data_IF_913345256118
#
_entry.id   IF_913345256118
#
_cell.length_a   1.000
_cell.length_b   1.000
_cell.length_c   1.000
_cell.angle_alpha   90.00
_cell.angle_beta   90.00
_cell.angle_gamma   90.00
#
_symmetry.space_group_name_H-M   'P 1'
#
loop_
_entity.id
_entity.type
_entity.pdbx_description
1 polymer ?
#
# COMPACT_ATOMS: atom_id res chain seq x y z
N UNK A 1 -12.14 -33.20 11.96
CA UNK A 1 -12.80 -32.93 12.99
C UNK A 1 -11.50 -31.18 13.08
N UNK A 2 -12.33 -30.17 13.14
CA UNK A 2 -11.42 -29.04 12.99
C UNK A 2 -11.61 -28.63 14.57
N UNK A 3 -10.75 -28.35 15.53
CA UNK A 3 -9.75 -27.92 16.61
C UNK A 3 -10.16 -26.74 16.36
N UNK A 4 -11.04 -25.35 16.83
CA UNK A 4 -10.94 -23.97 16.50
C UNK A 4 -9.95 -23.45 17.67
N UNK A 5 -9.02 -23.01 16.58
CA UNK A 5 -7.50 -22.22 17.49
C UNK A 5 -8.23 -20.73 17.81
N UNK A 6 -8.40 -20.86 19.26
CA UNK A 6 -8.65 -19.66 20.10
C UNK A 6 -7.56 -18.12 20.05
N UNK A 7 -8.84 -17.17 19.99
CA UNK A 7 -8.08 -16.03 19.84
C UNK A 7 -7.50 -15.64 21.01
N UNK A 8 -6.36 -15.31 21.26
CA UNK A 8 -5.43 -14.41 22.09
C UNK A 8 -6.14 -13.47 23.02
N UNK A 9 -6.16 -13.62 24.09
CA UNK A 9 -6.48 -13.01 25.00
C UNK A 9 -5.69 -11.68 24.88
N UNK A 10 -6.22 -10.31 25.29
CA UNK A 10 -5.86 -9.31 26.03
C UNK A 10 -5.86 -9.42 27.21
N UNK A 11 -4.80 -9.00 27.96
CA UNK A 11 -5.02 -8.47 29.13
C UNK A 11 -3.87 -7.44 29.59
N UNK A 12 -4.60 -6.50 30.25
CA UNK A 12 -4.43 -5.30 30.61
C UNK A 12 -5.21 -3.85 31.14
N UNK A 13 -6.23 -4.18 31.93
CA UNK A 13 -6.75 -2.74 32.75
C UNK A 13 -5.83 -2.45 33.26
N UNK A 14 -5.48 -1.04 33.84
CA UNK A 14 -5.13 -0.32 34.92
C UNK A 14 -6.45 0.84 35.48
N UNK A 15 -7.02 1.12 36.70
CA UNK A 15 -8.10 1.35 37.41
C UNK A 15 -7.72 3.03 37.78
N UNK A 16 -8.58 3.65 37.68
CA UNK A 16 -8.99 4.98 37.79
C UNK A 16 -8.55 5.38 39.42
N UNK A 17 -7.87 6.92 39.79
CA UNK A 17 -7.77 7.48 40.82
C UNK A 17 -7.77 8.66 40.88
N UNK A 18 -8.57 9.59 41.65
CA UNK A 18 -9.20 10.78 41.37
C UNK A 18 -8.40 11.96 42.12
N UNK A 19 -8.62 13.51 41.68
CA UNK A 19 -9.29 14.26 42.05
C UNK A 19 -8.01 15.15 42.91
N UNK A 20 -8.07 16.15 42.15
CA UNK A 20 -8.29 17.77 43.62
C UNK A 20 -8.83 18.85 42.18
N UNK A 21 -9.08 20.30 42.88
CA UNK A 21 -9.76 21.09 42.08
C UNK A 21 -9.52 22.20 43.16
N UNK A 22 -8.81 23.38 42.29
CA UNK A 22 -8.79 24.51 42.61
C UNK A 22 -8.12 25.67 41.82
N UNK A 23 -9.10 26.41 41.27
CA UNK A 23 -9.56 27.78 41.89
C UNK A 23 -9.06 28.74 42.00
N UNK A 24 -9.54 29.72 41.14
CA UNK A 24 -9.60 31.45 40.75
C UNK A 24 -8.78 31.36 39.50
N UNK A 25 -9.22 32.48 38.26
CA UNK A 25 -9.91 33.32 38.87
C UNK A 25 -9.77 34.73 37.60
N UNK A 26 -10.66 34.99 36.95
CA UNK A 26 -10.85 35.48 36.33
C UNK A 26 -10.16 36.76 35.81
N UNK A 27 -10.17 37.25 34.35
CA UNK A 27 -10.24 38.46 33.61
C UNK A 27 -10.45 38.61 31.86
N UNK A 28 -11.25 39.55 31.85
CA UNK A 28 -12.25 39.48 30.39
C UNK A 28 -11.20 40.94 30.09
N UNK A 29 -11.04 40.83 28.73
CA UNK A 29 -10.46 42.32 27.87
C UNK A 29 -11.31 41.58 26.72
N UNK A 30 -12.53 42.17 26.12
CA UNK A 30 -12.81 41.91 24.91
C UNK A 30 -11.79 43.43 24.12
N UNK A 31 -12.08 42.95 22.19
CA UNK A 31 -12.16 43.25 20.99
C UNK A 31 -12.41 42.69 20.25
N UNK A 32 -13.72 43.11 19.64
CA UNK A 32 -14.29 43.43 18.69
C UNK A 32 -14.05 42.88 17.02
N UNK A 33 -14.83 42.45 16.60
CA UNK A 33 -15.22 41.85 15.37
C UNK A 33 -14.95 42.84 14.27
N UNK A 34 -14.39 42.95 12.80
CA UNK A 34 -14.68 42.98 11.91
C UNK A 34 -13.27 43.10 10.62
N UNK A 35 -14.34 42.79 9.67
CA UNK A 35 -13.57 42.35 8.18
C UNK A 35 -12.35 41.55 8.00
N UNK A 36 -12.90 40.17 7.36
CA UNK A 36 -12.85 39.77 6.87
C UNK A 36 -12.80 39.23 5.26
N UNK A 37 -12.09 39.98 4.09
CA UNK A 37 -12.71 39.80 2.79
C UNK A 37 -12.82 38.51 2.02
N UNK A 38 -14.15 38.48 0.85
CA UNK A 38 -14.39 36.67 0.72
C UNK A 38 -13.35 36.56 0.17
N UNK A 39 -13.40 35.16 -0.21
CA UNK A 39 -12.36 34.09 -0.40
C UNK A 39 -12.73 34.31 -2.54
N UNK A 40 -11.98 34.49 -2.64
CA UNK A 40 -11.95 34.03 -4.42
C UNK A 40 -11.79 32.63 -4.72
N UNK A 41 -12.65 32.21 -5.37
CA UNK A 41 -12.99 31.30 -5.69
C UNK A 41 -11.88 31.04 -7.15
N UNK A 42 -11.24 30.04 -7.39
CA UNK A 42 -10.69 29.38 -8.76
C UNK A 42 -11.62 28.82 -9.21
N UNK A 43 -12.07 29.96 -10.86
CA UNK A 43 -12.52 29.58 -12.00
C UNK A 43 -11.86 27.99 -12.44
N UNK A 44 -12.08 27.37 -12.46
CA UNK A 44 -11.24 26.34 -13.66
C UNK A 44 -11.86 26.48 -14.90
N UNK A 45 -11.02 27.34 -15.30
CA UNK A 45 -11.14 27.36 -16.78
C UNK A 45 -10.67 26.14 -17.75
N UNK A 46 -11.65 25.66 -18.37
CA UNK A 46 -11.08 24.56 -19.47
C UNK A 46 -10.85 24.62 -20.74
N UNK A 47 -9.14 25.35 -20.34
CA UNK A 47 -8.07 25.29 -21.77
C UNK A 47 -6.80 24.03 -21.45
N UNK A 48 -7.46 23.54 -22.19
CA UNK A 48 -6.74 21.84 -22.71
C UNK A 48 -5.35 22.76 -23.73
N UNK A 49 -4.32 22.76 -22.93
CA UNK A 49 -2.89 23.47 -23.26
C UNK A 49 -2.60 22.25 -24.60
N UNK A 50 -2.69 22.30 -26.00
CA UNK A 50 -2.63 21.43 -26.89
C UNK A 50 -0.90 21.87 -27.05
N UNK A 51 -0.34 20.65 -26.56
CA UNK A 51 1.04 20.40 -27.40
C UNK A 51 0.85 19.83 -28.23
N UNK A 52 2.12 20.33 -29.57
CA UNK A 52 1.96 19.36 -30.84
C UNK A 52 3.49 18.54 -31.12
N UNK A 53 2.92 17.08 -31.25
CA UNK A 53 3.32 16.01 -31.49
C UNK A 53 2.91 14.84 -30.96
N UNK A 54 2.66 13.79 -32.02
CA UNK A 54 2.10 12.63 -32.21
C UNK A 54 0.88 12.25 -31.63
N UNK A 55 0.17 12.25 -32.30
CA UNK A 55 -1.53 11.27 -32.02
C UNK A 55 -1.48 10.32 -32.76
N UNK A 56 -0.80 9.40 -31.48
CA UNK A 56 -1.28 7.87 -30.81
C UNK A 56 -2.40 8.19 -29.80
N UNK A 57 -4.02 8.24 -30.46
CA UNK A 57 -5.13 7.76 -29.74
C UNK A 57 -5.27 6.75 -28.98
N UNK A 58 -5.29 6.66 -27.35
CA UNK A 58 -5.80 5.49 -26.57
C UNK A 58 -7.10 5.37 -27.28
N UNK A 59 -7.24 3.80 -27.39
CA UNK A 59 -8.45 3.73 -28.05
C UNK A 59 -9.61 3.95 -26.59
N UNK A 60 -10.95 4.13 -26.80
CA UNK A 60 -11.68 4.46 -25.74
C UNK A 60 -11.37 3.25 -24.81
N UNK A 61 -11.35 3.51 -23.70
CA UNK A 61 -11.04 2.38 -22.17
C UNK A 61 -12.51 1.62 -22.00
N UNK A 62 -12.52 0.35 -21.91
CA UNK A 62 -13.24 -0.67 -21.74
C UNK A 62 -14.20 -0.37 -20.70
N UNK A 63 -15.47 -0.78 -20.91
CA UNK A 63 -16.74 -0.46 -19.39
C UNK A 63 -16.89 -1.42 -18.98
N UNK A 64 -16.31 -1.74 -17.94
CA UNK A 64 -16.63 -2.98 -17.27
C UNK A 64 -17.61 -2.52 -16.12
N UNK A 65 -19.27 -3.32 -16.10
CA UNK A 65 -19.70 -3.40 -14.69
C UNK A 65 -18.94 -3.41 -13.48
N UNK A 66 -19.21 -2.92 -12.27
CA UNK A 66 -18.54 -3.05 -11.15
C UNK A 66 -20.10 -3.26 -10.14
N UNK A 67 -20.59 -3.38 -10.56
CA UNK A 67 -22.06 -3.24 -9.97
C UNK A 67 -22.04 -4.57 -8.77
N UNK A 68 -21.48 -5.55 -9.00
CA UNK A 68 -21.05 -6.62 -7.78
C UNK A 68 -20.36 -6.72 -6.88
N UNK A 69 -19.32 -5.97 -7.38
CA UNK A 69 -18.05 -4.83 -6.20
C UNK A 69 -18.49 -4.23 -4.96
N UNK A 70 -17.70 -4.47 -4.05
CA UNK A 70 -17.48 -3.92 -2.66
C UNK A 70 -17.59 -1.94 -3.11
N UNK A 71 -18.68 -1.27 -2.71
CA UNK A 71 -18.95 0.07 -2.58
C UNK A 71 -17.15 0.69 -2.72
N UNK A 72 -17.08 0.20 -1.46
CA UNK A 72 -15.81 1.34 -0.95
C UNK A 72 -14.74 0.80 -2.19
N UNK A 73 -14.36 -0.33 -2.33
CA UNK A 73 -13.13 -0.67 -3.11
C UNK A 73 -13.56 -0.36 -4.61
N UNK A 74 -15.05 -0.14 -5.11
CA UNK A 74 -15.34 0.96 -6.34
C UNK A 74 -14.74 2.48 -6.07
N UNK A 75 -15.15 2.89 -4.79
CA UNK A 75 -14.72 4.01 -4.91
C UNK A 75 -12.90 4.50 -4.96
N UNK A 76 -12.38 3.46 -4.37
CA UNK A 76 -10.75 3.26 -4.49
C UNK A 76 -10.60 3.50 -6.05
N UNK A 77 -11.36 2.68 -6.73
CA UNK A 77 -10.85 2.43 -8.14
C UNK A 77 -10.53 3.53 -8.88
N UNK A 78 -11.47 4.61 -8.28
CA UNK A 78 -11.11 6.02 -8.94
C UNK A 78 -9.58 7.19 -8.78
N UNK A 79 -8.58 6.26 -7.94
CA UNK A 79 -7.72 7.02 -7.14
C UNK A 79 -6.86 7.10 -8.80
N UNK A 80 -5.79 8.41 -8.72
CA UNK A 80 -4.93 8.46 -9.99
C UNK A 80 -3.77 7.36 -9.68
N UNK A 81 -3.17 6.61 -10.50
CA UNK A 81 -2.15 6.10 -10.24
C UNK A 81 -1.10 6.55 -10.91
N UNK A 82 0.89 6.67 -10.58
CA UNK A 82 1.22 7.06 -11.62
C UNK A 82 1.90 6.09 -12.47
N UNK A 83 1.95 6.59 -13.78
CA UNK A 83 1.87 5.89 -15.07
C UNK A 83 3.63 6.14 -15.38
N UNK A 84 4.50 4.80 -15.70
CA UNK A 84 5.65 4.64 -15.75
C UNK A 84 6.14 4.03 -17.25
N UNK A 85 7.15 4.53 -17.99
CA UNK A 85 8.04 3.45 -18.95
C UNK A 85 8.49 2.48 -18.17
N UNK A 86 9.37 1.58 -19.03
CA UNK A 86 9.99 0.28 -18.57
C UNK A 86 11.07 0.28 -17.38
N UNK A 87 11.56 2.21 -17.59
CA UNK A 87 12.67 2.46 -16.52
C UNK A 87 12.05 3.22 -15.39
N UNK A 88 11.07 3.14 -14.70
CA UNK A 88 10.63 3.85 -13.58
C UNK A 88 10.21 5.12 -13.89
N UNK A 89 10.31 5.85 -15.19
CA UNK A 89 10.17 7.31 -15.48
C UNK A 89 8.29 7.44 -15.56
N UNK A 90 8.04 8.12 -15.30
CA UNK A 90 6.52 8.77 -14.79
C UNK A 90 6.83 9.58 -16.20
N UNK A 91 5.49 9.19 -17.10
CA UNK A 91 5.00 9.15 -18.69
C UNK A 91 3.09 10.02 -18.02
N UNK A 92 2.90 9.65 -16.96
CA UNK A 92 1.53 10.40 -16.87
C UNK A 92 1.12 9.47 -15.54
N UNK A 93 -0.52 10.07 -15.55
CA UNK A 93 -1.56 9.10 -14.46
C UNK A 93 -2.45 8.61 -15.52
N UNK A 94 -3.29 7.97 -14.48
CA UNK A 94 -4.57 6.97 -14.98
C UNK A 94 -5.11 6.52 -13.46
N UNK A 95 -6.43 6.35 -13.72
CA UNK A 95 -7.15 5.57 -12.19
C UNK A 95 -6.55 4.13 -12.59
N UNK A 96 -7.16 3.83 -11.28
CA UNK A 96 -6.70 2.72 -10.38
C UNK A 96 -7.12 1.72 -11.32
N UNK A 97 -9.10 2.07 -11.61
CA UNK A 97 -9.65 0.77 -12.36
C UNK A 97 -8.65 0.59 -13.62
N UNK A 98 -8.24 1.83 -14.40
CA UNK A 98 -7.66 1.23 -15.73
C UNK A 98 -6.78 0.72 -16.04
N UNK A 99 -5.54 1.05 -14.44
CA UNK A 99 -3.94 0.18 -14.24
C UNK A 99 -4.48 -1.04 -14.16
N UNK A 100 -5.14 -1.78 -13.54
CA UNK A 100 -5.82 -2.72 -13.42
C UNK A 100 -6.47 -4.27 -14.53
N UNK A 101 -6.86 -3.00 -15.41
CA UNK A 101 -7.57 -4.15 -16.45
C UNK A 101 -6.62 -4.93 -17.13
N UNK A 102 -6.27 -5.87 -17.14
CA UNK A 102 -5.78 -7.31 -18.30
C UNK A 102 -6.04 -6.33 -19.69
N UNK A 103 -6.80 -5.89 -20.53
CA UNK A 103 -6.76 -5.25 -21.49
C UNK A 103 -5.87 -3.82 -21.69
N UNK A 104 -5.62 -3.25 -21.06
CA UNK A 104 -4.93 -1.89 -20.65
C UNK A 104 -3.75 -2.61 -20.41
N UNK A 105 -3.21 -3.43 -19.74
CA UNK A 105 -1.94 -4.20 -19.11
C UNK A 105 -1.12 -4.61 -20.79
N UNK A 106 -2.35 -5.70 -21.29
CA UNK A 106 -1.53 -6.12 -22.44
C UNK A 106 -1.29 -4.83 -24.06
N UNK A 107 -2.11 -4.44 -23.46
CA UNK A 107 -1.89 -3.16 -24.28
C UNK A 107 -0.18 -2.09 -23.71
N UNK A 108 0.25 -2.72 -22.75
CA UNK A 108 2.21 -2.14 -22.28
C UNK A 108 1.47 -1.08 -20.61
N UNK A 109 0.01 -0.62 -20.63
CA UNK A 109 -0.08 0.05 -19.33
C UNK A 109 0.47 -0.49 -18.56
N UNK A 110 1.37 0.33 -17.43
CA UNK A 110 2.62 -0.03 -16.72
C UNK A 110 2.59 1.50 -15.24
N UNK A 111 2.22 0.83 -13.95
CA UNK A 111 2.28 1.47 -13.19
C UNK A 111 3.14 1.70 -11.89
N UNK A 112 3.53 2.45 -11.06
CA UNK A 112 4.35 2.71 -9.67
C UNK A 112 3.66 1.79 -8.97
N UNK A 113 4.42 0.67 -8.19
CA UNK A 113 3.64 0.33 -6.80
C UNK A 113 4.82 0.44 -5.78
N UNK A 114 4.22 -0.47 -4.32
CA UNK A 114 5.38 -0.78 -3.67
C UNK A 114 4.86 -1.63 -2.89
N UNK A 115 5.80 -2.77 -2.49
CA UNK A 115 5.37 -3.81 -1.15
C UNK A 115 6.45 -3.62 -0.35
N UNK A 116 5.55 -3.27 1.47
CA UNK A 116 6.16 -3.33 2.45
C UNK A 116 6.29 -4.92 3.17
N UNK A 117 7.46 -5.03 3.50
CA UNK A 117 8.07 -6.19 4.84
C UNK A 117 8.33 -5.73 5.49
N UNK A 118 7.13 -5.52 7.10
CA UNK A 118 7.42 -5.27 8.45
C UNK A 118 7.88 -6.64 9.05
N UNK A 119 9.09 -6.12 9.33
CA UNK A 119 9.35 -7.10 10.16
C UNK A 119 9.15 -6.59 12.37
N UNK A 120 8.52 -7.52 12.48
CA UNK A 120 8.69 -7.26 14.49
C UNK A 120 10.39 -7.32 15.15
N UNK A 121 10.71 -7.12 16.74
CA UNK A 121 11.60 -7.10 16.89
C UNK A 121 12.06 -8.59 17.46
N UNK A 122 10.92 -9.30 16.68
CA UNK A 122 11.62 -11.13 16.81
C UNK A 122 11.81 -11.03 15.80
N UNK A 123 11.98 -10.89 14.69
CA UNK A 123 12.45 -11.20 13.23
C UNK A 123 11.53 -12.01 12.50
N UNK A 124 9.65 -11.61 12.93
CA UNK A 124 8.55 -12.06 12.20
C UNK A 124 8.00 -11.73 11.64
N UNK A 125 7.78 -11.87 10.15
CA UNK A 125 7.13 -10.99 9.09
C UNK A 125 6.00 -11.06 9.48
N UNK A 126 5.04 -9.92 9.43
CA UNK A 126 3.86 -9.03 9.11
C UNK A 126 3.27 -9.81 8.12
N UNK A 127 2.47 -11.02 7.36
CA UNK A 127 1.73 -11.18 6.07
C UNK A 127 0.70 -10.63 6.54
N UNK A 128 -0.33 -10.40 5.77
CA UNK A 128 -1.90 -9.79 5.55
C UNK A 128 -2.73 -11.16 4.72
N UNK A 129 -4.01 -11.01 4.79
CA UNK A 129 -4.69 -12.14 3.98
C UNK A 129 -5.50 -10.70 3.42
N UNK A 130 -5.54 -10.99 1.95
CA UNK A 130 -6.51 -10.03 1.35
C UNK A 130 -7.92 -9.63 1.91
N UNK A 131 -9.22 -9.07 1.67
CA UNK A 131 -10.55 -9.42 2.15
C UNK A 131 -10.69 -9.83 1.19
N UNK A 132 -12.50 -10.37 1.15
CA UNK A 132 -12.85 -11.00 0.10
C UNK A 132 -13.28 -9.63 -0.96
N UNK A 133 -13.46 -8.53 -0.17
CA UNK A 133 -14.28 -7.52 -1.19
C UNK A 133 -12.94 -6.84 -1.93
N UNK A 134 -11.75 -7.06 -1.97
CA UNK A 134 -10.84 -6.85 -2.95
C UNK A 134 -10.84 -7.11 -4.82
N UNK A 135 -10.75 -6.17 -4.88
CA UNK A 135 -10.71 -6.41 -6.78
C UNK A 135 -9.90 -7.14 -7.15
N UNK A 136 -8.78 -7.30 -6.88
CA UNK A 136 -7.33 -7.80 -7.45
C UNK A 136 -7.42 -8.94 -6.01
N UNK A 137 -7.20 -10.25 -6.48
CA UNK A 137 -6.48 -11.41 -5.34
C UNK A 137 -7.83 -11.46 -4.06
N UNK A 138 -8.26 -11.57 -4.25
CA UNK A 138 -9.05 -11.69 -2.84
C UNK A 138 -8.90 -12.38 -1.79
N UNK A 139 -8.91 -12.69 -1.07
CA UNK A 139 -8.87 -13.88 0.25
C UNK A 139 -7.36 -14.76 -0.24
N UNK A 140 -6.41 -13.96 -0.92
CA UNK A 140 -4.90 -14.11 -0.97
C UNK A 140 -3.75 -13.82 0.33
N UNK A 141 -3.05 -14.93 0.70
CA UNK A 141 -2.12 -14.00 1.56
C UNK A 141 -0.91 -13.56 0.58
N UNK A 142 -0.51 -12.90 1.10
CA UNK A 142 0.57 -11.61 0.81
C UNK A 142 1.69 -11.05 2.24
N UNK A 143 2.06 -10.22 1.34
CA UNK A 143 3.12 -9.63 2.18
C UNK A 143 2.55 -8.13 3.20
N UNK A 144 3.14 -7.47 4.04
CA UNK A 144 2.47 -6.63 4.67
C UNK A 144 1.63 -5.58 4.63
N UNK A 145 2.07 -4.74 3.32
CA UNK A 145 0.47 -3.94 2.38
C UNK A 145 1.33 -3.85 1.05
N UNK A 146 0.94 -3.77 0.74
CA UNK A 146 1.09 -3.36 -0.88
C UNK A 146 -0.35 -2.96 -1.73
N UNK A 147 0.87 -1.21 -2.59
CA UNK A 147 -0.54 -0.62 -2.86
C UNK A 147 0.35 0.34 -4.01
N UNK A 148 -0.06 1.89 -4.42
CA UNK A 148 0.27 2.66 -5.16
C UNK A 148 0.88 3.86 -4.68
N UNK A 149 1.82 4.55 -4.95
CA UNK A 149 2.12 5.90 -4.89
C UNK A 149 0.88 6.78 -5.75
N UNK A 150 -0.23 7.78 -4.81
CA UNK A 150 -0.73 8.53 -5.91
C UNK A 150 -0.26 9.47 -6.47
N UNK A 151 -0.72 9.74 -7.63
CA UNK A 151 -0.62 10.62 -8.65
C UNK A 151 -0.60 12.12 -8.41
N UNK A 152 -0.28 12.56 -6.62
CA UNK A 152 -0.30 14.04 -6.11
C UNK A 152 1.23 14.69 -6.43
N UNK A 153 1.17 15.97 -5.35
CA UNK A 153 2.67 16.29 -5.53
C UNK A 153 3.00 15.94 -4.19
N UNK A 154 2.60 15.05 -3.51
CA UNK A 154 3.33 14.44 -2.48
C UNK A 154 4.40 13.42 -2.53
N UNK A 155 2.92 12.35 -3.15
CA UNK A 155 3.91 11.08 -3.72
C UNK A 155 4.47 10.90 -5.42
N UNK A 156 4.34 12.08 -5.73
CA UNK A 156 5.27 12.38 -6.75
C UNK A 156 6.60 12.32 -6.75
N UNK A 157 7.00 12.55 -5.35
CA UNK A 157 8.55 13.19 -4.97
C UNK A 157 9.69 11.89 -5.34
N UNK A 158 10.55 12.12 -5.95
CA UNK A 158 11.23 10.92 -6.53
C UNK A 158 12.49 11.09 -5.56
N UNK A 159 13.32 11.95 -5.24
CA UNK A 159 14.45 12.08 -4.44
C UNK A 159 14.10 11.32 -3.01
N UNK A 160 15.42 10.23 -2.92
CA UNK A 160 15.59 9.11 -2.06
C UNK A 160 13.77 8.22 -1.97
N UNK A 161 13.20 8.39 -3.11
CA UNK A 161 11.66 7.51 -2.65
C UNK A 161 10.72 7.70 -1.93
N UNK A 162 10.85 9.24 -1.41
CA UNK A 162 10.03 9.50 -0.13
C UNK A 162 8.59 9.52 -0.81
N UNK A 163 8.08 9.51 -1.98
CA UNK A 163 6.79 9.59 -2.46
C UNK A 163 6.18 8.56 -2.27
N UNK A 164 7.15 7.18 -2.79
CA UNK A 164 6.47 6.29 -2.44
C UNK A 164 6.58 5.62 -0.96
N UNK A 165 7.65 6.25 -0.34
CA UNK A 165 7.65 5.82 1.37
C UNK A 165 6.39 6.54 2.07
N UNK A 166 5.87 7.78 2.16
CA UNK A 166 4.60 8.50 2.43
C UNK A 166 3.49 7.65 2.15
N UNK A 167 3.53 7.03 0.98
CA UNK A 167 2.43 5.84 -0.17
C UNK A 167 2.50 4.97 0.70
N UNK A 168 3.22 4.49 1.62
CA UNK A 168 3.81 3.50 2.40
C UNK A 168 3.34 3.61 3.46
N UNK A 169 3.26 4.54 4.23
CA UNK A 169 2.67 4.71 5.62
C UNK A 169 1.26 5.45 5.63
N UNK A 170 0.71 6.13 4.79
CA UNK A 170 -0.41 6.19 4.32
C UNK A 170 -1.29 5.01 4.46
N UNK A 171 -1.11 4.00 3.66
CA UNK A 171 -1.78 2.85 3.18
C UNK A 171 -1.37 1.53 4.45
N UNK A 172 0.04 1.79 5.28
CA UNK A 172 0.39 0.75 6.43
C UNK A 172 -1.00 1.16 7.50
N UNK A 173 -2.00 2.72 7.47
CA UNK A 173 -2.56 3.29 8.33
C UNK A 173 -3.74 2.83 7.70
N UNK A 174 -3.97 3.18 6.55
CA UNK A 174 -5.29 2.68 6.19
C UNK A 174 -5.94 1.05 6.20
N UNK A 175 -5.14 0.37 6.11
CA UNK A 175 -4.97 -1.07 6.20
C UNK A 175 -4.96 -1.69 7.22
N UNK A 176 -3.78 -1.48 7.80
CA UNK A 176 -3.33 -2.51 9.24
C UNK A 176 -4.03 -1.32 10.26
N UNK A 177 -4.10 -0.14 10.34
CA UNK A 177 -4.24 0.46 11.63
C UNK A 177 -3.30 1.33 12.36
N UNK A 178 -2.08 0.92 11.32
CA UNK A 178 -0.77 1.34 12.19
C UNK A 178 -0.90 3.11 12.36
N UNK A 179 -0.82 3.69 13.37
CA UNK A 179 -0.61 5.10 13.87
C UNK A 179 0.53 5.90 12.79
N UNK A 180 0.58 6.57 12.06
CA UNK A 180 1.70 7.06 11.54
C UNK A 180 2.95 7.58 11.80
N UNK A 181 3.14 7.94 13.04
CA UNK A 181 3.74 8.47 14.19
C UNK A 181 4.72 7.06 14.49
N UNK A 182 3.95 5.87 14.31
CA UNK A 182 4.91 4.66 14.78
C UNK A 182 5.56 3.82 13.45
N UNK A 183 5.31 4.49 12.19
CA UNK A 183 6.25 4.11 11.14
C UNK A 183 6.40 5.26 10.04
N UNK A 184 7.15 6.27 10.56
CA UNK A 184 7.80 7.82 9.58
C UNK A 184 8.61 7.32 8.93
N UNK A 185 8.50 8.11 6.97
CA UNK A 185 8.95 7.49 6.45
C UNK A 185 10.27 7.56 6.15
N UNK A 186 11.17 7.76 7.36
CA UNK A 186 12.70 7.65 7.53
C UNK A 186 12.95 6.47 8.08
N UNK A 187 11.76 5.62 8.52
CA UNK A 187 12.11 4.43 8.97
C UNK A 187 11.74 3.33 7.88
N UNK A 188 10.80 3.80 6.60
CA UNK A 188 10.81 2.71 6.33
C UNK A 188 11.98 2.72 4.65
N UNK A 189 12.79 1.80 4.92
CA UNK A 189 13.95 1.61 4.00
C UNK A 189 13.97 0.86 2.38
N UNK A 190 14.02 1.87 1.61
CA UNK A 190 13.65 1.28 0.19
C UNK A 190 15.25 0.60 -0.36
N UNK A 191 14.66 -1.01 -0.59
CA UNK A 191 15.50 -1.84 -1.14
C UNK A 191 16.25 -1.94 -2.67
N UNK A 192 14.98 -2.07 -3.52
CA UNK A 192 15.49 -2.26 -5.16
C UNK A 192 13.47 -1.94 -5.31
N UNK A 193 13.79 -2.53 -6.72
CA UNK A 193 12.23 -2.40 -7.54
C UNK A 193 12.47 -3.52 -8.33
N UNK A 194 11.56 -4.31 -8.78
CA UNK A 194 11.31 -5.27 -9.04
C UNK A 194 9.80 -5.42 -10.22
N UNK A 195 9.94 -4.99 -11.54
CA UNK A 195 9.25 -5.23 -12.67
C UNK A 195 8.55 -6.74 -12.50
N UNK A 196 7.32 -6.83 -12.77
CA UNK A 196 6.37 -8.27 -12.83
C UNK A 196 5.21 -7.70 -13.26
N UNK A 197 4.15 -8.80 -13.99
CA UNK A 197 3.06 -8.83 -15.02
C UNK A 197 2.28 -9.57 -13.86
N UNK A 198 0.95 -9.98 -13.68
CA UNK A 198 0.35 -11.14 -12.85
C UNK A 198 -1.06 -10.80 -12.75
N UNK A 199 -1.76 -12.13 -13.87
CA UNK A 199 -3.36 -11.74 -13.59
C UNK A 199 -4.01 -12.53 -12.54
N UNK A 200 -5.34 -11.76 -11.99
CA UNK A 200 -6.16 -11.75 -10.89
C UNK A 200 -6.81 -12.87 -11.66
N UNK A 201 -7.45 -12.29 -12.86
CA UNK A 201 -9.02 -13.56 -13.35
C UNK A 201 -8.80 -13.01 -14.60
N UNK A 202 -10.03 -13.13 -15.47
CA UNK A 202 -10.28 -12.87 -16.77
C UNK A 202 -10.28 -11.43 -17.22
N UNK A 203 -10.49 -10.27 -16.16
CA UNK A 203 -10.74 -8.92 -16.19
C UNK A 203 -9.52 -8.02 -15.72
N UNK A 204 -8.90 -8.56 -14.62
CA UNK A 204 -8.45 -7.56 -13.54
C UNK A 204 -7.06 -8.57 -13.28
N UNK A 205 -5.99 -7.85 -13.28
CA UNK A 205 -4.50 -8.19 -13.31
C UNK A 205 -3.67 -6.89 -12.85
N UNK A 206 -2.25 -7.32 -12.49
CA UNK A 206 -0.87 -6.11 -12.02
C UNK A 206 -0.08 -6.28 -13.27
N UNK A 207 0.79 -5.05 -13.49
CA UNK A 207 1.88 -4.73 -14.23
C UNK A 207 2.19 -3.36 -13.58
N UNK A 208 3.64 -3.94 -13.07
CA UNK A 208 3.76 -2.76 -11.67
C UNK A 208 5.45 -2.60 -11.89
N UNK A 209 6.19 -1.42 -11.64
CA UNK A 209 7.62 -1.92 -11.12
C UNK A 209 7.20 -1.29 -10.06
N UNK A 210 7.35 -2.32 -8.83
CA UNK A 210 7.03 -2.37 -7.26
C UNK A 210 8.54 -2.35 -6.86
N UNK A 211 8.04 -1.36 -5.80
CA UNK A 211 9.31 -1.05 -4.89
C UNK A 211 9.27 -1.64 -3.52
N UNK A 212 10.58 -2.49 -3.29
CA UNK A 212 10.59 -3.07 -2.03
C UNK A 212 10.96 -1.98 -1.09
N UNK A 213 10.18 -2.58 0.50
CA UNK A 213 10.19 -1.36 1.31
C UNK A 213 10.08 -1.94 2.80
N UNK A 214 11.54 -1.97 3.61
CA UNK A 214 11.46 -2.42 4.34
C UNK A 214 11.30 -2.29 5.99
N UNK A 215 10.78 -2.55 6.75
CA UNK A 215 10.46 -2.15 8.44
C UNK A 215 10.57 -3.03 8.78
N UNK A 216 11.85 -2.51 10.41
CA UNK A 216 11.65 -3.28 11.57
C UNK A 216 11.09 -2.66 12.84
N UNK A 217 10.05 -2.94 13.11
CA UNK A 217 9.77 -2.37 14.22
C UNK A 217 8.39 -3.11 15.21
N UNK A 218 8.04 -3.08 16.28
CA UNK A 218 6.62 -3.58 16.53
C UNK A 218 6.11 -2.24 16.48
N UNK A 219 4.39 -2.64 15.97
CA UNK A 219 3.60 -1.92 15.95
C UNK A 219 2.48 -2.16 16.11
N UNK A 220 1.27 -0.77 16.69
CA UNK A 220 -0.40 -1.67 17.29
C UNK A 220 -0.78 -1.86 15.56
N UNK A 221 -2.06 -2.88 15.49
CA UNK A 221 -2.50 -3.04 14.65
C UNK A 221 -3.90 -2.81 14.72
N UNK A 222 -4.64 -2.44 14.39
CA UNK A 222 -5.73 -2.28 14.36
C UNK A 222 -6.92 -2.19 12.51
N UNK A 223 -7.01 -3.24 11.89
CA UNK A 223 -6.63 -3.52 10.66
C UNK A 223 -8.42 -3.31 9.98
N UNK A 224 -8.58 -3.14 9.12
CA UNK A 224 -9.61 -2.32 8.32
C UNK A 224 -10.05 -3.99 7.65
N UNK A 225 -11.23 -3.98 8.21
CA UNK A 225 -11.76 -5.25 7.43
C UNK A 225 -12.58 -5.71 5.84
N UNK A 226 -12.52 -4.11 5.41
CA UNK A 226 -12.67 -4.15 3.99
C UNK A 226 -11.25 -4.35 3.64
N UNK A 227 -10.16 -4.14 3.64
CA UNK A 227 -9.11 -4.46 3.17
C UNK A 227 -8.43 -5.87 3.83
N UNK A 228 -8.65 -6.11 4.60
CA UNK A 228 -7.95 -7.46 5.54
C UNK A 228 -8.45 -8.16 6.28
N UNK A 229 -8.48 -9.52 5.55
CA UNK A 229 -9.82 -11.01 6.12
C UNK A 229 -9.03 -11.20 7.42
N UNK A 230 -7.02 -11.13 7.31
CA UNK A 230 -6.58 -11.99 8.47
C UNK A 230 -5.38 -11.13 8.48
N UNK A 231 -4.66 -11.34 9.29
CA UNK A 231 -2.96 -11.25 9.48
C UNK A 231 -2.22 -11.95 10.57
N UNK A 232 -0.84 -12.50 10.41
CA UNK A 232 -0.32 -13.49 11.35
C UNK A 232 1.69 -12.88 11.19
N UNK A 233 1.88 -12.50 12.36
CA UNK A 233 3.36 -12.98 11.83
C UNK A 233 4.06 -14.40 12.22
N UNK A 234 4.76 -14.36 10.83
CA UNK A 234 5.82 -15.58 11.00
C UNK A 234 7.08 -15.72 11.04
N UNK A 235 7.83 -17.21 10.92
CA UNK A 235 9.05 -17.21 11.45
C UNK A 235 8.94 -17.73 9.94
N UNK A 236 10.88 -17.61 9.36
CA UNK A 236 10.94 -18.31 8.27
C UNK A 236 10.22 -19.76 8.35
N UNK A 237 10.56 -20.43 9.06
CA UNK A 237 10.34 -22.24 8.95
C UNK A 237 8.36 -22.36 8.95
N UNK A 238 7.62 -21.00 9.44
CA UNK A 238 6.52 -20.82 9.47
C UNK A 238 5.41 -20.54 8.00
N UNK A 239 6.42 -19.50 7.89
CA UNK A 239 6.53 -18.97 6.08
C UNK A 239 6.66 -20.13 5.18
N UNK A 240 8.11 -21.09 5.18
CA UNK A 240 8.27 -21.81 4.18
C UNK A 240 6.77 -23.31 4.41
N UNK A 241 6.37 -23.30 5.68
CA UNK A 241 4.77 -24.42 5.74
C UNK A 241 3.97 -23.60 5.19
N UNK A 242 3.34 -22.21 5.11
CA UNK A 242 2.24 -21.44 4.03
C UNK A 242 2.62 -21.38 2.99
N UNK A 243 3.72 -21.59 2.27
CA UNK A 243 4.70 -21.53 1.11
C UNK A 243 3.60 -22.96 0.52
N UNK A 244 4.35 -23.84 1.28
CA UNK A 244 4.28 -24.82 0.84
C UNK A 244 2.65 -26.10 1.02
N UNK A 245 1.91 -25.53 2.24
CA UNK A 245 0.47 -25.24 2.17
C UNK A 245 -0.57 -24.61 0.35
N UNK A 246 0.16 -23.22 0.10
CA UNK A 246 -0.28 -22.92 -1.17
C UNK A 246 0.16 -23.74 -2.54
N UNK A 247 1.22 -24.33 -2.49
CA UNK A 247 2.10 -25.33 -3.57
C UNK A 247 0.76 -26.10 -3.59
N UNK A 248 0.28 -27.01 -2.38
CA UNK A 248 -0.74 -28.00 -2.40
C UNK A 248 -2.65 -27.87 -2.92
N UNK A 249 -3.00 -26.11 -2.87
CA UNK A 249 -3.82 -25.66 -2.99
C UNK A 249 -4.88 -25.73 -2.15
N UNK A 250 -4.24 -25.24 -0.62
CA UNK A 250 -4.92 -25.36 0.44
C UNK A 250 -4.92 -24.01 0.86
N UNK A 251 -4.05 -23.03 0.31
CA UNK A 251 -4.42 -21.67 0.70
C UNK A 251 -4.06 -21.25 -0.51
N UNK A 252 -4.30 -19.72 -0.89
CA UNK A 252 -4.01 -18.85 -2.01
C UNK A 252 -3.00 -17.67 -1.49
N UNK A 253 -2.16 -17.31 -2.01
CA UNK A 253 -0.52 -16.27 -1.99
C UNK A 253 -0.70 -15.66 -3.40
N UNK A 254 -0.44 -14.63 -2.99
CA UNK A 254 -0.16 -13.33 -4.00
C UNK A 254 1.23 -13.70 -5.17
N UNK A 255 1.01 -13.48 -6.19
CA UNK A 255 2.37 -13.92 -7.26
C UNK A 255 3.56 -13.34 -7.20
N UNK A 256 3.60 -12.28 -6.86
CA UNK A 256 4.56 -11.44 -6.48
C UNK A 256 5.17 -11.43 -5.14
N UNK A 257 3.95 -12.09 -4.31
CA UNK A 257 4.67 -12.32 -3.31
C UNK A 257 5.42 -13.68 -3.27
N UNK A 258 5.17 -14.81 -4.03
CA UNK A 258 5.92 -15.73 -4.83
C UNK A 258 7.16 -15.78 -5.24
N UNK A 259 6.98 -14.84 -6.05
CA UNK A 259 8.22 -14.33 -6.83
C UNK A 259 9.41 -13.55 -6.23
N UNK A 260 9.30 -12.86 -4.76
CA UNK A 260 9.82 -12.65 -3.89
C UNK A 260 10.54 -13.03 -3.12
N UNK A 261 9.33 -14.36 -2.36
CA UNK A 261 9.79 -15.16 -1.38
C UNK A 261 10.59 -16.20 -1.86
N UNK A 262 10.62 -16.47 -3.46
CA UNK A 262 11.65 -17.38 -4.24
C UNK A 262 13.07 -17.16 -3.92
N UNK A 263 13.03 -15.88 -4.57
CA UNK A 263 14.24 -15.22 -4.97
C UNK A 263 15.00 -14.30 -3.97
N UNK A 264 14.09 -13.42 -3.07
CA UNK A 264 15.15 -12.10 -2.72
C UNK A 264 14.91 -12.71 -1.30
N UNK A 265 13.50 -12.85 -0.45
CA UNK A 265 13.33 -12.38 0.61
C UNK A 265 13.85 -13.50 1.83
N UNK A 266 14.12 -14.86 1.86
CA UNK A 266 14.86 -15.38 2.24
C UNK A 266 16.61 -15.29 3.10
N UNK A 267 16.92 -14.64 1.45
CA UNK A 267 18.27 -13.96 1.91
C UNK A 267 18.49 -12.50 2.70
N UNK A 268 17.18 -11.51 2.51
CA UNK A 268 17.06 -10.45 3.38
C UNK A 268 16.92 -10.93 4.40
N UNK A 269 16.21 -11.70 4.75
CA UNK A 269 15.67 -12.21 6.42
C UNK A 269 16.65 -12.64 6.98
N UNK A 270 17.66 -13.56 6.43
CA UNK A 270 19.36 -13.76 7.10
C UNK A 270 19.96 -12.11 7.63
N UNK A 271 19.70 -11.77 7.11
CA UNK A 271 20.44 -10.34 6.85
C UNK A 271 20.17 -8.99 7.32
N UNK A 272 18.87 -8.90 8.65
CA UNK A 272 18.11 -7.88 8.87
C UNK A 272 18.79 -6.30 9.26
N UNK A 273 19.76 -7.16 10.01
CA UNK A 273 21.05 -6.28 10.39
C UNK A 273 22.31 -5.86 9.39
N UNK A 274 21.63 -5.77 8.61
CA UNK A 274 22.64 -5.36 7.26
C UNK A 274 22.32 -5.58 5.85
N UNK A 275 20.68 -4.73 5.84
CA UNK A 275 20.13 -4.59 4.48
C UNK A 275 20.56 -3.73 3.49
N UNK A 276 21.85 -3.25 3.77
CA UNK A 276 22.83 -2.46 3.51
C UNK A 276 23.46 -2.91 2.37
N UNK A 277 23.56 -3.83 2.07
CA UNK A 277 24.30 -5.02 1.61
C UNK A 277 23.55 -5.43 -0.06
N UNK A 278 21.59 -5.18 0.18
CA UNK A 278 21.16 -5.90 -0.41
C UNK A 278 20.38 -4.03 -1.32
N UNK A 279 20.91 -3.59 -1.18
CA UNK A 279 20.49 -1.59 -1.86
C UNK A 279 20.70 -1.66 -3.09
N UNK A 280 20.09 -1.97 -4.27
CA UNK A 280 20.17 -1.28 -5.09
C UNK A 280 19.09 -0.70 -5.88
N UNK A 281 19.12 0.91 -5.82
CA UNK A 281 18.66 2.01 -6.65
C UNK A 281 18.27 2.08 -7.82
N UNK A 282 19.32 1.56 -8.64
CA UNK A 282 19.64 1.38 -9.88
C UNK A 282 19.15 0.90 -10.80
N UNK A 283 19.19 -0.32 -10.63
CA UNK A 283 18.44 -1.64 -11.15
C UNK A 283 16.93 -1.97 -10.64
N UNK A 284 16.45 -2.60 -11.94
CA UNK A 284 14.81 -3.18 -12.08
C UNK A 284 15.27 -4.21 -12.10
N UNK A 285 14.92 -5.06 -11.22
CA UNK A 285 14.41 -6.52 -11.51
C UNK A 285 13.45 -7.29 -12.22
N UNK A 286 13.58 -7.85 -13.60
CA UNK A 286 12.19 -8.24 -14.24
C UNK A 286 11.55 -9.85 -14.03
N UNK A 287 10.81 -10.04 -13.47
CA UNK A 287 10.45 -11.17 -13.16
C UNK A 287 9.24 -11.54 -13.79
#
# INVERSE_FOLDING_TARGET
>A
MWRALAPARAIGRAASGGGARIGGGARALGRSLKDTPPAVQPTVDGSCLRFPGRRGGWAAMPEVSTDDLDERQVQLMAEMCILVDENDRRIGAETKKNCHLNENIERGLLHRAFSVFLFNTENKLLLQQRSDAKITFPGCFTNTCCSHPLSNPSELEENDAIGVRRAAQRRLKAELGIPMEEVPPEEINYLTRIHYKAQSDSIWGEHEIDYILLVKKNVTLNPDPNEIKSYCYVTKEELEELIGKAAHGEIKITPWFQIIADTFLFKWWDNLNRLNLFVDHEKIHRM
#
